data_IF_720821333340
#
_entry.id   IF_720821333340
#
_cell.length_a   1.000
_cell.length_b   1.000
_cell.length_c   1.000
_cell.angle_alpha   90.00
_cell.angle_beta   90.00
_cell.angle_gamma   90.00
#
_symmetry.space_group_name_H-M   'P 1'
#
loop_
_entity.id
_entity.type
_entity.pdbx_description
1 polymer ?
#
# COMPACT_ATOMS: atom_id res chain seq x y z
N UNK A 1 -2.03 -12.09 -9.60
CA UNK A 1 -0.65 -11.43 -9.49
C UNK A 1 -0.99 -9.76 -9.89
N UNK A 2 -0.54 -8.94 -8.76
CA UNK A 2 -0.61 -7.48 -9.27
C UNK A 2 1.11 -7.13 -9.23
N UNK A 3 0.96 -5.77 -9.98
CA UNK A 3 2.12 -5.20 -9.45
C UNK A 3 2.19 -4.06 -8.22
N UNK A 4 3.02 -4.06 -8.02
CA UNK A 4 3.60 -3.12 -6.85
C UNK A 4 4.21 -1.70 -6.66
N UNK A 5 4.11 -0.72 -5.83
CA UNK A 5 4.62 0.58 -5.53
C UNK A 5 5.50 0.00 -4.35
N UNK A 6 6.46 0.08 -4.13
CA UNK A 6 7.16 0.38 -2.72
C UNK A 6 8.33 0.88 -2.67
N UNK A 7 8.67 0.73 -1.75
CA UNK A 7 9.83 1.71 -1.06
C UNK A 7 11.36 1.58 -1.94
N UNK A 8 11.91 2.73 -2.31
CA UNK A 8 13.43 2.24 -2.49
C UNK A 8 14.30 1.93 -1.27
N UNK A 9 14.67 0.93 -1.10
CA UNK A 9 15.56 0.32 -0.22
C UNK A 9 14.93 1.00 1.66
N UNK A 10 14.18 1.86 1.65
CA UNK A 10 13.70 2.53 2.89
C UNK A 10 12.23 1.76 3.25
N UNK A 11 11.58 1.01 2.93
CA UNK A 11 10.77 0.34 3.90
C UNK A 11 10.51 0.75 5.17
N UNK A 12 8.86 1.15 5.60
CA UNK A 12 9.15 0.95 7.12
C UNK A 12 9.40 -0.46 7.78
N UNK A 13 9.33 -0.50 8.91
CA UNK A 13 9.76 -1.53 9.65
C UNK A 13 8.57 -2.36 9.48
N UNK A 14 7.22 -1.31 9.33
CA UNK A 14 6.06 -2.46 9.74
C UNK A 14 5.49 -2.57 8.06
N UNK A 15 6.01 -2.17 7.37
CA UNK A 15 5.08 -2.76 5.22
C UNK A 15 5.20 -3.63 5.42
N UNK A 16 4.50 -4.04 4.65
CA UNK A 16 3.76 -5.24 4.14
C UNK A 16 3.52 -6.11 5.06
N UNK A 17 3.21 -5.99 6.52
CA UNK A 17 2.99 -6.67 7.33
C UNK A 17 1.68 -6.98 7.62
N UNK A 18 1.25 -7.95 7.69
CA UNK A 18 -0.41 -8.65 7.43
C UNK A 18 -0.68 -9.98 8.23
N UNK A 19 -1.96 -10.39 9.24
CA UNK A 19 -2.08 -11.08 9.58
C UNK A 19 -2.58 -12.52 8.63
N UNK A 20 -2.20 -13.22 8.21
CA UNK A 20 -2.53 -14.44 7.21
C UNK A 20 -2.36 -15.56 7.53
N UNK A 21 -3.12 -16.54 7.78
CA UNK A 21 -3.50 -18.29 8.70
C UNK A 21 -3.08 -17.73 10.37
N UNK A 22 -3.33 -16.96 10.94
CA UNK A 22 -3.05 -16.62 12.23
C UNK A 22 -1.70 -16.42 12.21
N UNK A 23 -1.25 -16.12 11.48
CA UNK A 23 0.64 -15.48 11.60
C UNK A 23 0.66 -14.64 11.34
N UNK A 24 1.84 -13.50 11.28
CA UNK A 24 2.13 -12.37 10.67
C UNK A 24 3.44 -12.49 9.75
N UNK A 25 2.72 -12.27 8.68
CA UNK A 25 3.80 -12.92 7.47
C UNK A 25 3.87 -11.35 6.65
N UNK A 26 5.11 -11.20 5.92
CA UNK A 26 5.30 -10.25 4.74
C UNK A 26 4.77 -10.05 3.41
N UNK A 27 3.73 -9.67 3.08
CA UNK A 27 2.80 -10.20 2.00
C UNK A 27 3.21 -8.72 1.47
N UNK A 28 4.11 -8.85 0.32
CA UNK A 28 4.23 -7.90 -1.02
C UNK A 28 4.43 -8.13 -2.09
N UNK A 29 3.79 -7.39 -3.20
CA UNK A 29 3.65 -7.99 -4.69
C UNK A 29 5.27 -8.21 -5.44
N UNK A 30 5.35 -9.25 -5.72
CA UNK A 30 6.80 -9.92 -6.22
C UNK A 30 7.49 -8.96 -7.59
N UNK A 31 6.45 -8.26 -7.85
CA UNK A 31 7.07 -7.41 -9.07
C UNK A 31 6.60 -6.05 -8.46
N UNK A 32 7.65 -5.04 -8.30
CA UNK A 32 7.38 -3.63 -8.39
C UNK A 32 7.05 -3.15 -9.60
N UNK A 33 6.61 -1.97 -10.23
CA UNK A 33 6.91 -1.22 -10.90
C UNK A 33 7.03 0.13 -10.95
N UNK A 34 7.58 0.76 -10.05
CA UNK A 34 7.59 2.05 -9.24
C UNK A 34 8.20 1.58 -7.86
N UNK A 35 9.72 2.05 -7.53
CA UNK A 35 10.66 1.90 -5.94
C UNK A 35 10.90 3.55 -6.07
N UNK A 36 10.16 3.93 -5.03
CA UNK A 36 10.22 5.49 -4.79
C UNK A 36 10.60 5.84 -3.25
N UNK A 37 11.16 6.66 -2.77
CA UNK A 37 11.20 7.16 -1.21
C UNK A 37 10.74 8.54 -0.82
N UNK A 38 9.70 9.28 -1.54
CA UNK A 38 8.72 9.49 -1.57
C UNK A 38 7.41 9.42 -1.84
N UNK A 39 6.70 9.45 -0.37
CA UNK A 39 5.02 8.82 -0.10
C UNK A 39 3.85 9.38 -1.00
N UNK A 40 4.28 10.48 -1.70
CA UNK A 40 3.50 11.01 -2.37
C UNK A 40 3.32 10.74 -3.59
N UNK A 41 4.62 10.88 -3.86
CA UNK A 41 4.89 9.88 -5.52
C UNK A 41 4.15 8.34 -5.25
N UNK A 42 4.38 7.67 -4.34
CA UNK A 42 3.18 6.57 -4.68
C UNK A 42 2.10 6.54 -4.48
N UNK A 43 1.52 7.47 -4.08
CA UNK A 43 0.31 7.87 -3.70
C UNK A 43 -0.14 8.28 -4.92
N UNK A 44 0.74 9.53 -6.04
CA UNK A 44 0.25 9.25 -7.89
C UNK A 44 0.33 7.89 -8.40
N UNK A 45 1.19 7.70 -8.04
CA UNK A 45 1.44 6.02 -8.96
C UNK A 45 0.09 4.70 -8.58
N UNK A 46 -0.55 5.43 -7.40
CA UNK A 46 -1.32 4.47 -7.12
C UNK A 46 -2.50 5.14 -7.30
N UNK A 47 -2.75 6.19 -7.51
CA UNK A 47 -4.09 6.62 -8.42
C UNK A 47 -3.87 6.71 -9.78
N UNK A 48 -2.64 6.78 -10.51
CA UNK A 48 -2.70 6.75 -11.94
C UNK A 48 -3.22 5.10 -12.55
N UNK A 49 -3.22 4.01 -11.28
CA UNK A 49 -3.49 2.61 -11.62
C UNK A 49 -1.91 1.87 -11.84
N UNK A 50 -0.69 2.40 -11.22
CA UNK A 50 0.18 1.64 -11.90
C UNK A 50 0.55 0.55 -10.98
N UNK A 51 -0.12 0.35 -9.70
CA UNK A 51 -0.18 -0.68 -8.38
C UNK A 51 -0.73 -0.92 -7.30
N UNK A 52 -0.30 -1.53 -6.39
CA UNK A 52 -0.57 -1.76 -5.35
C UNK A 52 0.58 -1.28 -4.37
N UNK A 53 -0.19 -0.07 -3.02
CA UNK A 53 0.76 0.30 -2.79
C UNK A 53 0.15 -0.02 -0.93
N UNK A 54 1.58 0.37 -0.15
CA UNK A 54 1.25 0.82 1.14
C UNK A 54 1.94 1.55 1.69
N UNK A 55 -0.02 2.00 2.05
CA UNK A 55 0.42 3.63 2.16
C UNK A 55 -0.01 3.78 4.18
N UNK A 56 0.38 4.92 4.49
CA UNK A 56 -0.47 5.37 5.82
C UNK A 56 -1.81 5.79 5.70
N UNK A 57 -2.31 5.90 6.38
CA UNK A 57 -4.24 5.83 5.87
C UNK A 57 -4.04 7.24 6.35
N UNK A 58 -3.62 8.42 6.87
CA UNK A 58 -3.51 9.71 7.17
C UNK A 58 -2.88 10.34 5.37
N UNK A 59 -2.59 9.53 5.12
CA UNK A 59 -1.98 10.17 3.76
C UNK A 59 -2.96 9.76 2.53
N UNK A 60 -3.53 8.88 2.79
CA UNK A 60 -4.47 8.45 1.40
C UNK A 60 -5.98 8.44 1.75
N UNK A 61 -6.62 8.73 3.15
CA UNK A 61 -7.81 8.85 3.41
C UNK A 61 -8.99 9.63 2.51
N UNK A 62 -8.57 10.80 1.99
CA UNK A 62 -9.31 11.38 1.15
C UNK A 62 -9.65 11.01 -0.01
N UNK A 63 -8.71 10.10 -1.19
CA UNK A 63 -8.46 9.48 -1.90
C UNK A 63 -9.64 8.75 -1.90
N UNK A 64 -9.27 7.72 -0.28
CA UNK A 64 -10.88 6.44 -0.07
C UNK A 64 -11.71 7.31 0.09
N UNK A 65 -11.80 8.45 0.38
CA UNK A 65 -13.12 8.70 0.59
C UNK A 65 -14.15 8.68 -0.65
N UNK A 66 -12.92 9.62 -1.36
CA UNK A 66 -13.47 9.77 -3.05
C UNK A 66 -14.05 8.52 -3.94
N UNK A 67 -13.07 7.54 -3.20
CA UNK A 67 -13.32 6.08 -3.90
C UNK A 67 -12.79 6.60 -5.17
N UNK A 68 -11.22 6.89 -5.27
CA UNK A 68 -10.22 7.02 -5.96
C UNK A 68 -9.54 6.00 -5.89
N UNK A 69 -9.14 5.60 -4.75
CA UNK A 69 -8.72 4.55 -3.97
C UNK A 69 -9.50 3.51 -3.16
N UNK A 70 -8.58 1.94 -3.36
CA UNK A 70 -9.93 1.00 -3.14
C UNK A 70 -8.82 0.94 -1.61
N UNK A 71 -9.35 0.50 -0.44
CA UNK A 71 -8.50 0.15 0.62
C UNK A 71 -8.46 -1.81 0.43
N UNK A 72 -7.51 -2.21 0.00
CA UNK A 72 -7.02 -4.03 0.53
C UNK A 72 -7.33 -4.06 1.47
N UNK A 73 -8.36 -5.78 2.22
CA UNK A 73 -7.66 -6.37 3.68
C UNK A 73 -8.34 -5.30 4.52
N UNK A 74 -9.31 -4.80 4.62
CA UNK A 74 -9.64 -3.77 5.91
C UNK A 74 -11.09 -4.14 5.74
N UNK A 75 -11.64 -5.22 5.48
CA UNK A 75 -13.07 -5.90 6.02
C UNK A 75 -13.29 -5.74 7.20
N UNK A 76 -12.41 -5.15 8.41
CA UNK A 76 -12.85 -4.67 9.49
C UNK A 76 -12.54 -3.37 9.95
N UNK A 77 -12.75 -2.51 8.61
CA UNK A 77 -12.52 -1.22 8.63
C UNK A 77 -11.07 -0.74 8.48
N UNK A 78 -10.63 0.63 8.59
CA UNK A 78 -9.07 1.25 8.44
C UNK A 78 -8.46 1.07 9.68
N UNK A 79 -7.26 0.84 9.51
CA UNK A 79 -6.49 1.10 10.83
C UNK A 79 -6.51 2.40 11.25
N UNK A 80 -6.06 2.06 12.70
CA UNK A 80 -6.24 3.46 13.24
C UNK A 80 -4.46 4.52 12.85
#
# INVERSE_FOLDING_TARGET
EHAGIDWDNLSPPYAWRFQHDGKLQHLRPKRARLATNNAEAMVDAALAGLGIAHLPTWLCSEYLLRGELQALFCDDGLPA
#
